data_IF_733028619282
#
_entry.id   IF_733028619282
#
_cell.length_a   1.000
_cell.length_b   1.000
_cell.length_c   1.000
_cell.angle_alpha   90.00
_cell.angle_beta   90.00
_cell.angle_gamma   90.00
#
_symmetry.space_group_name_H-M   'P 1'
#
loop_
_entity.id
_entity.type
_entity.pdbx_description
1 polymer ?
#
# COMPACT_ATOMS: atom_id res chain seq x y z
N UNK A 1 11.11 21.93 9.55
CA UNK A 1 9.86 22.79 9.73
C UNK A 1 8.35 22.41 8.32
N UNK A 2 7.43 22.53 8.46
CA UNK A 2 6.26 22.53 7.77
C UNK A 2 6.35 22.50 6.95
N UNK A 3 6.43 22.11 5.80
CA UNK A 3 6.36 22.67 4.19
C UNK A 3 4.75 23.01 4.06
N UNK A 4 4.35 23.83 4.81
CA UNK A 4 3.05 24.67 4.45
C UNK A 4 3.03 25.26 3.35
N UNK A 5 3.32 24.69 1.68
CA UNK A 5 3.21 25.90 1.12
C UNK A 5 2.46 27.17 1.19
N UNK A 6 3.19 28.33 1.65
CA UNK A 6 2.67 29.62 1.83
C UNK A 6 2.11 30.68 0.57
N UNK A 7 1.07 29.41 -0.44
CA UNK A 7 0.67 30.06 -1.47
C UNK A 7 -0.86 30.07 -1.15
N UNK A 8 -1.38 31.26 -1.58
CA UNK A 8 -2.59 30.50 -1.99
C UNK A 8 -3.79 29.61 -2.97
N UNK A 9 -3.28 28.20 -2.15
CA UNK A 9 -4.21 27.07 -2.09
C UNK A 9 -5.22 26.86 -2.54
N UNK A 10 -6.23 26.30 -2.98
CA UNK A 10 -7.69 26.42 -2.61
C UNK A 10 -8.20 25.50 -2.11
N UNK A 11 -8.75 25.61 -0.91
CA UNK A 11 -9.12 25.30 0.62
C UNK A 11 -10.78 25.44 0.44
N UNK A 12 -11.04 24.39 1.10
CA UNK A 12 -12.67 24.32 1.69
C UNK A 12 -12.97 24.12 3.40
N UNK A 13 -12.87 25.71 3.61
CA UNK A 13 -12.44 25.62 5.65
C UNK A 13 -11.22 25.02 5.42
N UNK A 14 -11.24 23.94 6.46
CA UNK A 14 -9.86 23.85 6.98
C UNK A 14 -9.17 22.48 6.11
N UNK A 15 -9.77 22.19 5.22
CA UNK A 15 -8.94 21.50 4.07
C UNK A 15 -8.93 21.70 2.74
N UNK A 16 -7.86 21.30 2.79
CA UNK A 16 -7.04 21.63 1.20
C UNK A 16 -8.12 20.82 -0.17
N UNK A 17 -8.09 21.72 -1.42
CA UNK A 17 -8.79 20.96 -2.42
C UNK A 17 -8.19 19.44 -3.17
N UNK A 18 -6.85 19.60 -3.08
CA UNK A 18 -6.26 18.33 -3.06
C UNK A 18 -6.34 17.10 -2.53
N UNK A 19 -6.85 17.14 -0.93
CA UNK A 19 -7.50 15.73 -0.46
C UNK A 19 -8.47 15.83 -0.62
N UNK A 20 -9.25 16.11 -0.96
CA UNK A 20 -11.10 16.19 -1.76
C UNK A 20 -11.12 15.42 -3.10
N UNK A 21 -9.92 15.55 -3.46
CA UNK A 21 -9.51 15.12 -5.00
C UNK A 21 -8.95 14.07 -5.20
N UNK A 22 -8.08 13.93 -4.18
CA UNK A 22 -7.53 12.20 -3.06
C UNK A 22 -8.65 11.56 -2.90
N UNK A 23 -9.57 12.23 -2.29
CA UNK A 23 -10.67 11.02 -1.48
C UNK A 23 -11.19 10.90 -2.94
N UNK A 24 -11.67 11.77 -3.86
CA UNK A 24 -12.72 11.74 -4.54
C UNK A 24 -12.21 10.15 -6.02
N UNK A 25 -10.53 10.32 -5.80
CA UNK A 25 -9.60 9.09 -6.90
C UNK A 25 -9.97 8.01 -5.81
N UNK A 26 -10.08 8.02 -4.88
CA UNK A 26 -9.89 6.64 -3.78
C UNK A 26 -11.36 6.06 -3.73
N UNK A 27 -12.46 7.16 -3.84
CA UNK A 27 -14.04 6.61 -4.32
C UNK A 27 -14.16 5.87 -5.70
N UNK A 28 -14.00 7.03 -6.46
CA UNK A 28 -13.56 6.39 -8.03
C UNK A 28 -12.74 4.73 -7.88
N UNK A 29 -11.81 4.82 -7.40
CA UNK A 29 -11.12 3.27 -7.68
C UNK A 29 -11.90 2.42 -6.68
N UNK A 30 -12.64 2.62 -5.50
CA UNK A 30 -13.81 1.72 -5.05
C UNK A 30 -14.80 1.28 -5.51
N UNK A 31 -15.34 2.35 -6.72
CA UNK A 31 -16.70 2.42 -7.46
C UNK A 31 -16.39 1.39 -8.68
N UNK A 32 -15.04 1.84 -9.53
CA UNK A 32 -14.53 0.63 -11.04
C UNK A 32 -13.83 0.25 -10.37
N UNK A 33 -13.65 -0.67 -9.25
CA UNK A 33 -12.26 -2.02 -9.21
C UNK A 33 -12.46 -2.67 -10.41
N UNK A 34 -13.04 -2.62 -11.56
CA UNK A 34 -12.23 -3.30 -12.45
C UNK A 34 -11.81 -2.52 -13.87
N UNK A 35 -11.49 -1.21 -13.37
CA UNK A 35 -10.27 -0.34 -14.76
C UNK A 35 -9.84 0.62 -13.58
N UNK A 36 -9.02 -0.15 -12.39
CA UNK A 36 -8.64 0.53 -11.12
C UNK A 36 -7.21 1.36 -11.65
N UNK A 37 -6.55 0.92 -12.64
CA UNK A 37 -4.86 1.55 -13.12
C UNK A 37 -5.80 2.98 -13.98
N UNK A 38 -6.81 2.57 -14.83
CA UNK A 38 -7.27 4.23 -14.96
C UNK A 38 -7.95 4.81 -14.40
N UNK A 39 -8.46 5.01 -13.70
CA UNK A 39 -9.27 5.91 -12.63
C UNK A 39 -8.17 6.33 -11.49
N UNK A 40 -7.02 5.57 -11.25
CA UNK A 40 -5.51 5.99 -10.17
C UNK A 40 -5.00 6.96 -11.19
N UNK A 41 -4.82 6.34 -12.48
CA UNK A 41 -4.34 7.66 -13.91
C UNK A 41 -4.50 8.96 -13.87
N UNK A 42 -5.82 8.66 -14.49
CA UNK A 42 -6.69 9.86 -14.55
C UNK A 42 -6.77 10.58 -13.76
N UNK A 43 -7.34 10.53 -11.67
CA UNK A 43 -7.12 10.70 -11.10
C UNK A 43 -5.35 11.42 -10.47
N UNK A 44 -4.88 10.77 -10.87
CA UNK A 44 -2.92 11.22 -10.53
C UNK A 44 -3.07 12.55 -11.79
N UNK A 45 -3.74 12.48 -12.83
CA UNK A 45 -3.34 13.13 -14.20
C UNK A 45 -4.03 14.71 -13.26
N UNK A 46 -5.32 14.67 -13.01
CA UNK A 46 -6.41 15.63 -12.67
C UNK A 46 -5.73 16.45 -11.17
N UNK A 47 -5.19 15.42 -10.24
CA UNK A 47 -4.76 15.81 -9.30
C UNK A 47 -2.80 16.87 -9.62
N UNK A 48 -2.26 16.23 -10.48
CA UNK A 48 -0.68 16.89 -10.60
C UNK A 48 -1.39 18.28 -11.58
N UNK A 49 -2.22 18.71 -12.55
CA UNK A 49 -2.90 19.41 -13.50
C UNK A 49 -3.03 20.82 -12.32
N UNK A 50 -4.17 20.10 -11.52
CA UNK A 50 -4.56 20.88 -10.36
C UNK A 50 -3.55 21.53 -9.31
N UNK A 51 -2.87 20.73 -9.37
CA UNK A 51 -1.18 21.54 -8.45
C UNK A 51 -0.57 22.39 -9.09
N UNK A 52 -0.18 21.90 -10.33
CA UNK A 52 0.39 22.84 -11.97
C UNK A 52 -0.12 24.31 -12.23
N UNK A 53 -1.40 24.25 -11.82
CA UNK A 53 -2.48 25.30 -12.05
C UNK A 53 -2.49 26.67 -10.77
N UNK A 54 -2.54 25.78 -9.72
CA UNK A 54 -3.44 26.18 -8.84
C UNK A 54 -2.05 26.55 -7.56
N UNK A 55 -0.58 25.61 -7.24
CA UNK A 55 0.06 26.14 -6.43
C UNK A 55 1.27 26.77 -6.97
N UNK A 56 1.44 27.97 -7.36
CA UNK A 56 2.75 28.88 -7.85
C UNK A 56 3.84 28.46 -7.51
N UNK A 57 3.92 27.77 -6.29
CA UNK A 57 5.48 27.07 -5.82
C UNK A 57 5.57 25.66 -5.77
N UNK A 58 4.99 25.21 -7.03
CA UNK A 58 5.34 23.99 -7.19
C UNK A 58 5.89 23.02 -8.56
N UNK A 59 6.98 23.78 -8.43
CA UNK A 59 8.22 22.79 -9.76
C UNK A 59 8.62 21.38 -9.65
N UNK A 60 7.73 20.79 -10.09
CA UNK A 60 7.67 19.16 -10.38
C UNK A 60 9.30 18.88 -11.03
N UNK A 61 9.87 19.25 -11.92
CA UNK A 61 11.02 19.09 -11.97
C UNK A 61 12.38 19.12 -10.88
N UNK A 62 11.80 19.89 -10.23
CA UNK A 62 13.01 20.22 -9.18
C UNK A 62 12.39 19.43 -7.73
N UNK A 63 11.15 19.31 -7.94
CA UNK A 63 10.35 18.35 -6.85
C UNK A 63 11.21 16.52 -6.97
N UNK A 64 11.20 16.37 -7.88
CA UNK A 64 11.01 15.24 -8.10
C UNK A 64 12.53 14.55 -8.61
N UNK A 65 13.37 15.74 -9.29
CA UNK A 65 14.64 15.39 -9.07
C UNK A 65 16.12 15.95 -8.08
N UNK A 66 15.35 17.06 -8.23
CA UNK A 66 16.60 17.83 -7.11
C UNK A 66 17.05 19.42 -8.26
N UNK A 67 17.50 19.96 -7.55
CA UNK A 67 18.39 21.33 -8.31
C UNK A 67 19.58 20.55 -9.05
N UNK A 68 19.98 19.52 -7.92
CA UNK A 68 21.81 19.18 -8.68
C UNK A 68 21.58 18.06 -9.29
N UNK A 69 23.03 17.78 -10.03
CA UNK A 69 23.12 17.05 -11.62
C UNK A 69 22.78 15.53 -11.07
N UNK A 70 21.92 14.87 -11.25
CA UNK A 70 21.32 13.31 -10.84
C UNK A 70 22.89 13.15 -10.80
N UNK A 71 24.17 12.42 -11.44
CA UNK A 71 24.93 12.01 -11.64
C UNK A 71 25.87 12.42 -10.15
N UNK A 72 25.99 13.06 -9.44
CA UNK A 72 25.78 13.59 -7.68
C UNK A 72 25.68 12.47 -7.36
N UNK A 73 24.24 13.24 -7.53
CA UNK A 73 23.08 12.56 -6.22
C UNK A 73 23.62 11.12 -6.47
N UNK A 74 23.80 10.49 -7.21
CA UNK A 74 23.99 8.98 -7.50
C UNK A 74 25.02 8.10 -6.45
N UNK A 75 26.19 9.04 -6.78
CA UNK A 75 27.09 8.40 -5.88
C UNK A 75 27.37 8.93 -4.45
N UNK A 76 27.11 10.03 -4.08
CA UNK A 76 26.82 10.71 -2.60
C UNK A 76 25.02 10.20 -2.36
N UNK A 77 25.16 9.86 -1.15
CA UNK A 77 23.69 9.29 -0.58
C UNK A 77 23.40 10.87 0.22
N UNK A 78 24.58 11.67 0.42
CA UNK A 78 23.73 12.49 1.48
C UNK A 78 23.86 14.01 0.28
N UNK A 79 23.76 14.09 -0.77
CA UNK A 79 23.06 14.53 -1.51
C UNK A 79 21.97 15.13 -2.54
N UNK A 80 21.47 13.62 -1.65
CA UNK A 80 20.37 13.32 -2.75
C UNK A 80 19.11 13.69 -2.56
N UNK A 81 18.48 14.95 -3.69
CA UNK A 81 17.69 15.85 -3.61
C UNK A 81 16.28 15.26 -4.64
N UNK A 82 14.88 16.19 -4.01
CA UNK A 82 13.68 15.16 -4.42
C UNK A 82 13.48 13.91 -4.54
N UNK A 83 12.32 13.59 -5.09
CA UNK A 83 11.22 12.18 -4.78
C UNK A 83 12.17 11.21 -5.44
N UNK A 84 12.78 10.94 -6.34
CA UNK A 84 13.15 9.98 -7.41
C UNK A 84 13.76 8.76 -6.85
N UNK A 85 14.63 9.29 -5.51
CA UNK A 85 15.13 8.03 -4.47
C UNK A 85 14.09 7.19 -3.66
N UNK A 86 13.29 7.93 -3.24
CA UNK A 86 12.38 7.59 -2.67
C UNK A 86 11.54 6.22 -3.49
N UNK A 87 10.82 7.05 -4.94
CA UNK A 87 10.40 6.09 -5.83
C UNK A 87 11.24 4.94 -5.69
N UNK A 88 12.45 5.14 -6.45
CA UNK A 88 13.22 3.90 -6.25
C UNK A 88 13.56 2.97 -5.59
N UNK A 89 13.52 3.50 -3.92
CA UNK A 89 13.33 2.30 -2.65
C UNK A 89 12.01 1.90 -2.60
N UNK A 90 11.27 2.70 -2.91
CA UNK A 90 9.56 1.99 -2.80
C UNK A 90 9.21 1.02 -4.51
N UNK A 91 10.12 0.92 -5.22
CA UNK A 91 10.24 0.21 -6.28
C UNK A 91 10.83 -1.37 -6.19
N UNK A 92 11.77 -0.91 -5.62
CA UNK A 92 12.76 -1.83 -5.11
C UNK A 92 12.27 -2.88 -3.84
N UNK A 93 11.30 -2.55 -2.75
CA UNK A 93 10.59 -2.38 -1.97
C UNK A 93 9.56 -3.56 -2.49
N UNK A 94 8.68 -3.01 -3.35
CA UNK A 94 7.63 -3.75 -3.98
C UNK A 94 8.07 -4.99 -4.68
N UNK A 95 8.79 -4.64 -5.96
CA UNK A 95 9.60 -6.14 -5.93
C UNK A 95 9.68 -6.73 -5.10
N UNK A 96 10.59 -6.57 -4.11
CA UNK A 96 11.00 -7.42 -3.14
C UNK A 96 9.68 -8.37 -2.31
N UNK A 97 8.73 -7.38 -2.26
CA UNK A 97 7.69 -8.26 -1.35
C UNK A 97 6.89 -9.08 -2.68
N UNK A 98 6.86 -8.71 -3.60
CA UNK A 98 6.32 -9.61 -4.49
C UNK A 98 7.23 -10.66 -4.98
N UNK A 99 8.21 -10.83 -5.18
CA UNK A 99 9.41 -12.02 -5.19
C UNK A 99 9.43 -12.73 -3.61
N UNK A 100 9.04 -12.46 -2.42
CA UNK A 100 9.38 -12.95 -1.69
C UNK A 100 7.65 -13.83 -1.32
N UNK A 101 6.49 -13.19 -1.65
CA UNK A 101 5.25 -13.55 -1.45
C UNK A 101 5.36 -14.73 -2.88
N UNK A 102 5.63 -14.70 -3.64
CA UNK A 102 5.74 -15.68 -4.99
C UNK A 102 7.09 -16.81 -4.29
N UNK A 103 7.95 -16.48 -4.33
CA UNK A 103 8.69 -17.64 -3.15
C UNK A 103 7.72 -18.00 -1.98
N UNK A 104 7.28 -17.66 -1.11
CA UNK A 104 6.66 -18.54 0.05
C UNK A 104 5.12 -19.31 -0.95
N UNK A 105 4.89 -18.46 -1.64
CA UNK A 105 3.31 -19.40 -2.23
C UNK A 105 3.81 -21.00 -2.88
N UNK A 106 5.06 -20.78 -3.99
CA UNK A 106 5.62 -21.70 -4.41
C UNK A 106 6.07 -22.85 -3.18
N UNK A 107 6.69 -22.31 -2.26
CA UNK A 107 7.01 -22.89 -1.16
C UNK A 107 5.70 -24.04 -0.09
N UNK A 108 4.65 -23.70 -0.92
CA UNK A 108 3.51 -24.53 -0.29
C UNK A 108 3.79 -24.60 1.30
N UNK A 109 3.90 -23.33 2.06
CA UNK A 109 3.64 -23.61 3.56
C UNK A 109 2.64 -22.54 3.83
N UNK A 110 1.68 -22.11 2.34
CA UNK A 110 0.19 -21.72 2.96
C UNK A 110 -0.58 -23.47 2.36
N UNK A 111 0.02 -24.75 1.87
CA UNK A 111 -1.03 -25.86 1.60
C UNK A 111 -0.64 -26.51 3.14
N UNK A 112 0.60 -26.59 3.99
CA UNK A 112 0.46 -27.28 5.08
C UNK A 112 0.30 -26.86 6.43
N UNK A 113 -0.13 -24.84 6.08
CA UNK A 113 -0.57 -24.41 7.61
C UNK A 113 -2.08 -25.20 8.33
N UNK A 114 -2.81 -25.66 7.06
CA UNK A 114 -4.11 -26.49 7.98
C UNK A 114 -4.01 -27.35 8.99
N UNK A 115 -2.92 -28.05 8.61
CA UNK A 115 -2.76 -29.32 9.24
C UNK A 115 -1.71 -29.06 10.49
N UNK A 116 -1.48 -27.75 10.80
CA UNK A 116 -0.81 -27.38 12.30
C UNK A 116 -2.26 -26.48 13.18
N UNK A 117 -3.07 -26.48 12.65
CA UNK A 117 -4.41 -25.59 13.14
C UNK A 117 -5.35 -26.57 13.87
N UNK A 118 -5.19 -26.59 15.22
CA UNK A 118 -6.34 -27.23 16.01
C UNK A 118 -7.51 -27.22 15.45
N UNK A 119 -8.64 -28.41 14.96
CA UNK A 119 -9.93 -28.72 15.08
C UNK A 119 -10.74 -27.98 16.11
N UNK A 120 -10.27 -27.53 17.56
CA UNK A 120 -11.08 -27.11 18.34
C UNK A 120 -11.48 -25.31 17.68
N UNK A 121 -12.21 -24.33 19.04
CA UNK A 121 -12.47 -22.99 18.59
C UNK A 121 -11.18 -21.84 19.04
N UNK A 122 -9.95 -22.49 19.11
CA UNK A 122 -8.67 -22.17 18.94
C UNK A 122 -8.34 -21.68 17.32
N UNK A 123 -8.74 -22.78 16.59
CA UNK A 123 -8.51 -22.90 15.12
C UNK A 123 -8.09 -21.58 13.80
N UNK A 124 -9.62 -20.96 14.33
CA UNK A 124 -9.81 -19.75 13.65
C UNK A 124 -8.83 -18.25 14.13
N UNK A 125 -8.88 -18.69 15.50
CA UNK A 125 -7.75 -17.33 16.11
C UNK A 125 -6.19 -17.71 15.82
N UNK A 126 -6.49 -19.04 15.99
CA UNK A 126 -4.32 -19.16 15.29
C UNK A 126 -4.32 -18.44 14.08
N UNK A 127 -5.25 -19.14 13.47
CA UNK A 127 -5.24 -18.51 11.38
C UNK A 127 -4.93 -17.33 11.67
N UNK A 128 -5.46 -16.42 12.63
CA UNK A 128 -5.32 -14.81 12.64
C UNK A 128 -4.09 -14.41 12.96
N UNK A 129 -3.49 -15.39 13.90
CA UNK A 129 -2.22 -15.41 14.30
C UNK A 129 -1.34 -15.71 13.28
N UNK A 130 -2.06 -16.55 12.50
CA UNK A 130 -0.59 -16.47 11.13
C UNK A 130 -1.17 -15.92 10.38
N UNK A 131 -1.61 -15.51 10.14
CA UNK A 131 -2.12 -14.26 9.26
C UNK A 131 -1.55 -12.78 9.66
N UNK A 132 -1.46 -12.61 10.63
CA UNK A 132 -0.93 -11.51 11.36
C UNK A 132 1.20 -11.89 10.63
N UNK A 133 1.36 -12.97 11.28
CA UNK A 133 3.03 -12.47 11.50
C UNK A 133 3.25 -13.01 10.05
N UNK A 134 2.56 -13.56 8.88
CA UNK A 134 2.70 -13.88 7.29
C UNK A 134 2.59 -12.02 6.97
N UNK A 135 2.07 -11.58 7.45
CA UNK A 135 1.85 -9.72 6.88
C UNK A 135 3.04 -9.61 7.25
N UNK A 136 3.79 -9.75 8.48
CA UNK A 136 5.26 -8.63 8.60
C UNK A 136 5.81 -9.04 7.45
N UNK A 137 5.70 -9.70 6.71
CA UNK A 137 6.74 -10.36 5.43
C UNK A 137 5.94 -10.20 4.38
N UNK A 138 5.17 -10.73 3.98
CA UNK A 138 4.36 -10.48 2.67
C UNK A 138 3.51 -8.67 2.82
N UNK A 139 3.19 -8.63 1.46
CA UNK A 139 2.10 -7.37 1.22
C UNK A 139 0.84 -7.65 1.55
N UNK A 140 0.18 -7.05 3.09
CA UNK A 140 -1.26 -7.13 3.21
C UNK A 140 -1.80 -7.47 2.74
N UNK A 141 -2.21 -7.27 1.43
CA UNK A 141 -2.84 -7.64 0.56
C UNK A 141 -3.02 -9.59 0.23
N UNK A 142 -1.52 -9.92 -0.12
CA UNK A 142 -1.34 -11.27 -0.14
C UNK A 142 -1.31 -11.70 0.96
N UNK A 143 -1.09 -11.36 2.21
CA UNK A 143 -1.39 -11.90 3.68
C UNK A 143 -2.98 -12.05 3.88
N UNK A 144 -3.37 -10.75 3.47
CA UNK A 144 -5.03 -11.55 3.52
C UNK A 144 -5.72 -12.36 2.38
N UNK A 145 -5.09 -12.37 1.07
CA UNK A 145 -5.60 -13.64 0.15
C UNK A 145 -5.43 -14.59 0.39
N UNK A 146 -4.13 -15.15 0.94
CA UNK A 146 -3.35 -16.47 1.39
C UNK A 146 -4.25 -16.70 2.48
N UNK A 147 -4.57 -15.58 3.47
CA UNK A 147 -5.50 -15.82 4.95
C UNK A 147 -7.19 -16.23 4.43
N UNK A 148 -7.60 -16.14 3.62
CA UNK A 148 -8.91 -16.17 3.15
C UNK A 148 -8.84 -17.74 2.64
N UNK A 149 -7.86 -17.80 1.52
CA UNK A 149 -7.77 -19.34 0.65
C UNK A 149 -7.69 -20.12 1.94
N UNK A 150 -6.86 -19.94 2.66
CA UNK A 150 -6.98 -20.97 3.78
C UNK A 150 -8.04 -20.98 4.70
N UNK A 151 -9.07 -19.96 5.19
CA UNK A 151 -9.60 -20.14 6.09
C UNK A 151 -10.92 -20.94 5.15
N UNK A 152 -11.32 -20.29 3.68
CA UNK A 152 -12.23 -21.80 3.04
C UNK A 152 -12.29 -22.73 3.08
N UNK A 153 -10.92 -23.69 2.94
CA UNK A 153 -10.54 -24.96 3.08
C UNK A 153 -10.57 -25.47 4.32
N UNK A 154 -10.44 -24.54 5.18
CA UNK A 154 -10.08 -25.21 6.81
C UNK A 154 -11.16 -25.16 7.53
N UNK A 155 -12.19 -24.10 6.96
CA UNK A 155 -14.02 -24.22 7.54
C UNK A 155 -14.30 -24.81 6.39
N UNK A 156 -14.39 -25.58 5.45
CA UNK A 156 -15.10 -26.34 4.53
C UNK A 156 -16.35 -25.33 3.87
N UNK A 157 -15.72 -24.09 3.34
CA UNK A 157 -16.37 -22.62 2.48
C UNK A 157 -17.50 -22.03 3.61
N UNK A 158 -17.32 -22.24 5.33
CA UNK A 158 -18.35 -22.12 6.35
C UNK A 158 -17.85 -20.57 6.66
N UNK A 159 -17.16 -19.86 5.68
CA UNK A 159 -16.54 -18.47 6.28
C UNK A 159 -17.29 -17.35 6.49
N UNK A 160 -17.50 -16.70 8.15
CA UNK A 160 -18.62 -15.37 7.23
C UNK A 160 -17.79 -14.27 7.42
N UNK A 161 -18.87 -12.99 6.62
CA UNK A 161 -18.04 -11.69 6.46
C UNK A 161 -17.56 -11.09 7.67
N UNK A 162 -17.41 -11.08 9.40
CA UNK A 162 -16.91 -10.75 9.91
C UNK A 162 -15.68 -11.41 10.39
N UNK A 163 -15.20 -12.57 10.04
CA UNK A 163 -14.46 -13.42 10.07
C UNK A 163 -13.18 -13.39 8.82
N UNK A 164 -13.69 -12.59 7.78
CA UNK A 164 -13.10 -12.36 6.70
C UNK A 164 -12.69 -10.54 6.74
N UNK A 165 -13.30 -10.07 7.58
CA UNK A 165 -12.92 -8.67 7.78
C UNK A 165 -11.96 -8.68 9.02
N UNK A 166 -11.92 -9.70 10.03
CA UNK A 166 -10.84 -10.01 10.60
C UNK A 166 -9.54 -10.63 10.20
N UNK A 167 -9.21 -11.45 9.14
CA UNK A 167 -8.45 -11.49 8.33
C UNK A 167 -7.45 -10.28 8.24
N UNK A 168 -8.40 -9.51 7.21
CA UNK A 168 -7.49 -8.06 6.60
C UNK A 168 -7.17 -7.17 7.79
N UNK A 169 -8.52 -7.23 9.08
CA UNK A 169 -7.59 -6.41 10.02
C UNK A 169 -6.10 -7.03 10.80
N UNK A 170 -6.23 -8.36 10.69
CA UNK A 170 -4.66 -9.09 11.11
C UNK A 170 -3.79 -8.67 10.28
N UNK A 171 -3.74 -8.65 9.09
CA UNK A 171 -2.93 -8.43 7.93
C UNK A 171 -2.36 -6.63 8.41
N UNK A 172 -3.40 -6.13 8.35
CA UNK A 172 -2.81 -4.74 8.39
C UNK A 172 -2.05 -4.55 9.89
N UNK A 173 -2.82 -5.37 10.42
CA UNK A 173 -2.04 -5.34 12.17
C UNK A 173 -0.57 -5.53 11.70
N UNK A 174 -0.69 -6.78 11.15
CA UNK A 174 0.99 -7.78 11.37
C UNK A 174 1.79 -6.32 10.42
N UNK A 175 1.91 -5.78 9.00
CA UNK A 175 2.79 -4.99 8.42
C UNK A 175 2.73 -4.06 9.52
N UNK A 176 1.82 -3.50 10.14
CA UNK A 176 2.43 -2.54 11.29
C UNK A 176 3.62 -1.95 11.93
N UNK A 177 4.14 -3.54 12.23
CA UNK A 177 5.17 -3.76 12.98
C UNK A 177 6.59 -4.07 12.17
N UNK A 178 6.72 -3.82 10.96
CA UNK A 178 7.57 -4.37 10.12
C UNK A 178 8.51 -2.33 9.84
N UNK A 179 8.52 -2.30 10.99
CA UNK A 179 9.29 -0.86 10.93
C UNK A 179 11.23 -0.78 11.58
#
# INVERSE_FOLDING_TARGET
MTFASSGNVPSIGPVRVEFILFGLVLLGVALFHKHTFWVALTGLTVILTFKLIFDPGFHFMEHMFGELPLGEQFLDKEMRQGEWGIILNLLGLLLGFAILSKIFEESKVPEILPNYLPDDWKGPFLLLVFVFIMSAFLDNIAAALIGGTIALVVFRNKVHIGYLAAIVAASNAGGAGSV
#
